data_IF_826335392516
#
_entry.id   IF_826335392516
#
_cell.length_a   1.000
_cell.length_b   1.000
_cell.length_c   1.000
_cell.angle_alpha   90.00
_cell.angle_beta   90.00
_cell.angle_gamma   90.00
#
_symmetry.space_group_name_H-M   'P 1'
#
loop_
_entity.id
_entity.type
_entity.pdbx_description
1 polymer ?
#
# COMPACT_ATOMS: atom_id res chain seq x y z
N UNK A 1 9.83 11.57 16.00
CA UNK A 1 10.30 10.74 14.92
C UNK A 1 9.59 9.89 13.65
N UNK A 2 8.30 10.70 13.66
CA UNK A 2 7.28 9.42 12.71
C UNK A 2 7.39 8.66 11.68
N UNK A 3 8.47 7.43 11.53
CA UNK A 3 8.92 6.71 10.64
C UNK A 3 7.62 6.59 9.84
N UNK A 4 7.81 6.00 8.86
CA UNK A 4 6.49 5.25 7.88
C UNK A 4 6.54 3.96 8.73
N UNK A 5 4.99 3.75 8.68
CA UNK A 5 4.17 2.79 8.62
C UNK A 5 4.20 1.85 6.86
N UNK A 6 4.74 0.27 7.65
CA UNK A 6 4.76 -0.85 6.74
C UNK A 6 4.02 -2.01 7.02
N UNK A 7 3.71 -2.54 6.09
CA UNK A 7 3.06 -3.55 6.23
C UNK A 7 3.77 -4.82 4.47
N UNK A 8 4.05 -5.71 5.41
CA UNK A 8 4.80 -6.54 4.28
C UNK A 8 3.99 -8.54 4.67
N UNK A 9 4.45 -9.22 3.44
CA UNK A 9 4.13 -10.61 3.36
C UNK A 9 5.06 -11.22 2.96
N UNK A 10 5.45 -12.61 2.86
CA UNK A 10 6.68 -13.50 2.24
C UNK A 10 6.45 -12.82 0.86
N UNK A 11 7.60 -13.02 0.06
CA UNK A 11 8.16 -12.70 -1.17
C UNK A 11 7.11 -14.09 -1.82
N UNK A 12 6.63 -13.46 -3.06
CA UNK A 12 6.21 -15.01 -4.27
C UNK A 12 7.23 -16.11 -4.07
N UNK A 13 8.37 -15.98 -4.75
CA UNK A 13 9.26 -16.97 -4.38
C UNK A 13 9.35 -18.03 -3.22
N UNK A 14 9.08 -17.45 -2.39
CA UNK A 14 9.00 -18.60 -0.90
C UNK A 14 7.65 -18.73 -0.70
N UNK A 15 6.80 -17.97 -1.01
CA UNK A 15 5.13 -18.83 -0.65
C UNK A 15 4.26 -18.13 -1.84
N UNK A 16 3.88 -18.67 -3.23
CA UNK A 16 2.94 -18.44 -3.94
C UNK A 16 1.68 -17.83 -3.12
N UNK A 17 1.25 -17.83 -1.72
CA UNK A 17 -0.10 -17.99 -1.34
C UNK A 17 0.26 -17.52 -0.20
N UNK A 18 1.44 -16.66 -0.47
CA UNK A 18 1.33 -15.26 0.85
C UNK A 18 -0.08 -14.41 0.39
N UNK A 19 -0.63 -13.93 1.78
CA UNK A 19 -1.61 -13.07 1.79
C UNK A 19 -3.15 -13.22 0.63
N UNK A 20 -3.09 -14.79 0.17
CA UNK A 20 -4.20 -14.69 -0.75
C UNK A 20 -5.54 -13.76 -0.63
N UNK A 21 -5.75 -13.12 -1.52
CA UNK A 21 -7.17 -12.87 -0.85
C UNK A 21 -8.18 -13.75 -1.83
N UNK A 22 -8.98 -14.31 -1.17
CA UNK A 22 -9.99 -15.38 -1.92
C UNK A 22 -11.60 -14.36 -1.89
N UNK A 23 -12.60 -15.19 -2.57
CA UNK A 23 -13.70 -14.75 -2.63
C UNK A 23 -14.33 -14.68 -1.13
N UNK A 24 -14.74 -13.40 -0.73
CA UNK A 24 -15.16 -13.08 0.11
C UNK A 24 -13.90 -12.44 1.56
N UNK A 25 -12.66 -11.90 1.16
CA UNK A 25 -11.97 -11.80 1.89
C UNK A 25 -11.89 -9.97 1.37
N UNK A 26 -11.88 -9.41 2.09
CA UNK A 26 -11.26 -7.83 2.26
C UNK A 26 -9.86 -7.53 3.35
N UNK A 27 -8.94 -7.07 2.74
CA UNK A 27 -7.75 -6.13 3.75
C UNK A 27 -7.64 -5.12 3.63
N UNK A 28 -8.43 -4.13 4.76
CA UNK A 28 -8.06 -2.84 5.17
C UNK A 28 -7.60 -2.31 6.13
N UNK A 29 -5.89 -1.20 5.30
CA UNK A 29 -5.18 -0.73 5.66
C UNK A 29 -5.77 0.95 6.47
N UNK A 30 -6.02 1.30 7.32
CA UNK A 30 -5.83 2.57 7.73
C UNK A 30 -4.71 3.47 8.70
N UNK A 31 -5.09 4.59 8.63
CA UNK A 31 -4.23 5.20 9.47
C UNK A 31 -4.88 6.75 9.77
N UNK A 32 -4.50 7.35 10.84
CA UNK A 32 -5.22 8.66 10.92
C UNK A 32 -3.82 9.92 11.11
N UNK A 33 -4.20 10.79 9.95
CA UNK A 33 -3.48 12.07 9.86
C UNK A 33 -4.04 13.20 10.45
N UNK A 34 -3.41 13.83 11.07
CA UNK A 34 -3.79 15.73 11.60
C UNK A 34 -3.06 16.43 10.19
N UNK A 35 -3.63 16.17 8.97
CA UNK A 35 -3.30 16.89 7.92
C UNK A 35 -3.71 16.43 6.91
N UNK A 36 -4.79 17.60 6.72
CA UNK A 36 -5.35 17.45 5.23
C UNK A 36 -4.95 16.94 3.91
N UNK A 37 -6.07 16.01 3.64
CA UNK A 37 -6.00 15.40 2.16
C UNK A 37 -4.93 16.46 1.22
N UNK A 38 -4.29 15.89 0.25
CA UNK A 38 -3.86 16.69 -0.99
C UNK A 38 -3.71 15.73 -2.05
N UNK A 39 -3.89 15.89 -2.81
CA UNK A 39 -3.55 15.24 -4.32
C UNK A 39 -2.14 14.61 -4.48
N UNK A 40 -1.70 13.01 -4.84
CA UNK A 40 -0.43 12.59 -4.64
C UNK A 40 -0.79 11.18 -5.64
N UNK A 41 0.68 10.66 -5.99
CA UNK A 41 0.60 9.43 -6.49
C UNK A 41 0.97 8.39 -6.20
N UNK A 42 0.25 7.33 -5.70
CA UNK A 42 0.80 5.68 -4.66
C UNK A 42 1.21 5.15 -5.82
N UNK A 43 2.45 3.67 -6.01
CA UNK A 43 2.78 3.47 -6.37
C UNK A 43 2.30 1.78 -6.28
N UNK A 44 1.64 1.37 -6.66
CA UNK A 44 0.59 0.09 -6.39
C UNK A 44 1.86 -0.83 -7.29
N UNK A 45 3.23 -2.09 -6.52
CA UNK A 45 3.42 -3.07 -7.02
C UNK A 45 2.62 -4.06 -7.34
N UNK A 46 3.91 -5.43 -8.06
CA UNK A 46 2.49 -6.70 -8.07
C UNK A 46 3.17 -7.73 -7.40
N UNK A 47 2.71 -8.27 -6.89
CA UNK A 47 2.91 -9.52 -6.48
C UNK A 47 3.59 -11.03 -7.20
N UNK A 48 3.07 -10.57 -8.10
CA UNK A 48 4.00 -11.15 -9.60
C UNK A 48 4.91 -10.53 -10.52
N UNK A 49 5.68 -10.68 -10.79
CA UNK A 49 6.63 -9.91 -11.76
C UNK A 49 5.62 -8.86 -12.60
N UNK A 50 6.42 -8.10 -12.89
CA UNK A 50 5.51 -6.73 -13.59
C UNK A 50 5.82 -5.43 -13.21
N UNK A 51 5.88 -4.71 -13.89
CA UNK A 51 6.11 -3.33 -13.71
C UNK A 51 5.06 -2.51 -13.05
N UNK A 52 5.35 -1.72 -11.53
CA UNK A 52 4.70 -1.10 -10.71
C UNK A 52 3.92 0.19 -11.52
N UNK A 53 2.19 0.33 -11.07
CA UNK A 53 1.81 1.30 -11.35
C UNK A 53 1.91 2.27 -10.74
N UNK A 54 1.16 3.51 -11.17
CA UNK A 54 1.26 5.13 -10.49
C UNK A 54 -0.29 5.00 -10.61
N UNK A 55 -1.18 5.48 -9.39
CA UNK A 55 -2.53 5.39 -9.18
C UNK A 55 -2.51 6.89 -8.68
N UNK A 56 -3.79 7.71 -8.83
CA UNK A 56 -4.19 9.20 -8.20
C UNK A 56 -4.90 8.69 -6.45
N UNK A 57 -3.95 9.39 -5.93
CA UNK A 57 -4.79 9.28 -4.73
C UNK A 57 -4.96 10.58 -3.49
N UNK A 58 -5.70 10.63 -2.71
CA UNK A 58 -5.85 11.67 -1.59
C UNK A 58 -5.08 11.00 -0.61
N UNK A 59 -3.65 11.79 -0.31
CA UNK A 59 -2.99 11.57 0.48
C UNK A 59 -2.64 12.75 1.78
N UNK A 60 -2.27 12.68 2.94
CA UNK A 60 -1.84 13.52 3.92
C UNK A 60 -0.39 14.45 3.16
N UNK A 61 -1.01 16.00 3.42
CA UNK A 61 -0.11 16.70 3.00
C UNK A 61 1.76 16.66 3.61
N UNK A 62 2.19 16.54 2.97
CA UNK A 62 3.79 16.63 3.14
C UNK A 62 4.16 17.84 3.73
N UNK A 63 5.10 17.57 5.00
CA UNK A 63 6.18 19.11 5.62
C UNK A 63 6.30 19.48 4.41
N UNK A 64 6.55 21.19 4.44
CA UNK A 64 7.84 21.71 3.68
C UNK A 64 9.06 21.43 3.92
#
# INVERSE_FOLDING_TARGET
TGGSLTWSCETFAQNPNANALRWGTLYNFRFDSNRPPQDEFAVIGFFKTGVPIMAAIQGPQHRP
#
